data_IF_788336370854
#
_entry.id   IF_788336370854
#
_cell.length_a   1.000
_cell.length_b   1.000
_cell.length_c   1.000
_cell.angle_alpha   90.00
_cell.angle_beta   90.00
_cell.angle_gamma   90.00
#
_symmetry.space_group_name_H-M   'P 1'
#
loop_
_entity.id
_entity.type
_entity.pdbx_description
1 polymer ?
#
# COMPACT_ATOMS: atom_id res chain seq x y z
N UNK A 1 -24.10 -18.33 -9.89
CA UNK A 1 -23.80 -18.53 -8.61
C UNK A 1 -22.62 -18.96 -7.90
N UNK A 2 -21.39 -18.06 -7.40
CA UNK A 2 -20.16 -18.18 -7.14
C UNK A 2 -19.39 -17.08 -6.67
N UNK A 3 -19.68 -16.77 -5.36
CA UNK A 3 -18.89 -16.01 -4.23
C UNK A 3 -18.47 -14.79 -4.79
N UNK A 4 -18.41 -13.47 -4.59
CA UNK A 4 -18.11 -12.57 -3.92
C UNK A 4 -17.28 -12.71 -3.38
N UNK A 5 -15.86 -12.99 -3.33
CA UNK A 5 -14.67 -13.21 -2.14
C UNK A 5 -14.18 -11.45 -2.03
N UNK A 6 -14.75 -10.88 -1.01
CA UNK A 6 -14.30 -10.28 0.05
C UNK A 6 -12.79 -9.19 -0.74
N UNK A 7 -12.49 -8.02 -0.84
CA UNK A 7 -11.24 -7.68 -1.53
C UNK A 7 -10.35 -7.72 -0.04
N UNK A 8 -9.88 -8.75 -0.38
CA UNK A 8 -8.65 -8.42 1.11
C UNK A 8 -8.10 -7.83 1.31
N UNK A 9 -8.43 -6.67 2.27
CA UNK A 9 -7.82 -5.72 2.47
C UNK A 9 -6.57 -6.09 3.17
N UNK A 10 -5.85 -6.91 2.53
CA UNK A 10 -4.01 -7.41 3.49
C UNK A 10 -3.53 -6.42 3.26
N UNK A 11 -2.85 -6.07 4.22
CA UNK A 11 -1.71 -4.64 3.66
C UNK A 11 -1.61 -3.75 5.75
N UNK A 12 -0.82 -2.32 5.10
CA UNK A 12 -0.98 -1.48 5.90
C UNK A 12 -2.17 -0.70 6.25
N UNK A 13 -3.92 -0.84 5.26
CA UNK A 13 -4.61 -0.45 5.65
C UNK A 13 -5.86 -1.04 6.51
N UNK A 14 -5.40 -2.34 7.38
CA UNK A 14 -6.38 -2.74 7.69
C UNK A 14 -6.64 -2.74 9.21
N UNK A 15 -8.26 -2.33 9.89
CA UNK A 15 -8.47 -1.82 10.89
C UNK A 15 -7.58 -1.92 12.35
N UNK A 16 -7.22 -3.27 12.60
CA UNK A 16 -6.14 -3.73 13.52
C UNK A 16 -4.60 -2.31 13.76
N UNK A 17 -4.42 -1.71 12.48
CA UNK A 17 -3.43 -0.61 12.47
C UNK A 17 -3.81 0.53 12.20
N UNK A 18 -5.21 1.03 12.90
CA UNK A 18 -5.85 1.90 12.98
C UNK A 18 -5.69 2.88 14.33
N UNK A 19 -5.20 4.33 14.34
CA UNK A 19 -4.69 4.53 15.51
C UNK A 19 -6.47 6.03 15.57
N UNK A 20 -5.95 6.53 16.86
CA UNK A 20 -6.74 8.24 16.93
C UNK A 20 -6.25 9.10 16.73
N UNK A 21 -4.97 8.97 16.16
CA UNK A 21 -3.53 10.15 16.19
C UNK A 21 -3.31 9.93 14.91
N UNK A 22 -2.99 10.68 14.22
CA UNK A 22 -1.83 11.62 12.99
C UNK A 22 -0.17 11.27 13.64
N UNK A 23 0.33 10.24 12.97
CA UNK A 23 1.49 9.92 13.64
C UNK A 23 2.79 11.24 12.75
N UNK A 24 1.78 11.41 11.62
CA UNK A 24 2.72 13.33 11.04
C UNK A 24 2.07 14.35 11.72
N UNK A 25 0.72 14.65 11.59
CA UNK A 25 1.05 16.57 11.88
C UNK A 25 -0.17 16.07 13.29
N UNK A 26 -0.61 14.85 14.26
CA UNK A 26 -1.02 14.93 15.52
C UNK A 26 -2.42 15.21 15.89
N UNK A 27 -2.56 15.68 14.43
CA UNK A 27 -4.39 15.76 13.87
C UNK A 27 -5.49 14.57 14.85
N UNK A 28 -6.50 14.62 15.34
CA UNK A 28 -7.04 13.54 15.94
C UNK A 28 -7.79 12.85 14.87
N UNK A 29 -7.83 11.43 14.67
CA UNK A 29 -8.51 10.26 13.76
C UNK A 29 -9.19 9.89 14.54
N UNK A 30 -10.73 9.34 13.37
CA UNK A 30 -11.30 7.86 14.08
C UNK A 30 -10.84 7.19 13.14
N UNK A 31 -11.08 5.77 13.94
CA UNK A 31 -10.75 4.37 13.37
C UNK A 31 -11.10 4.38 12.16
N UNK A 32 -12.19 4.63 11.62
CA UNK A 32 -12.77 4.53 9.97
C UNK A 32 -11.67 5.62 9.46
N UNK A 33 -11.25 6.28 9.51
CA UNK A 33 -10.27 7.13 8.87
C UNK A 33 -9.23 6.38 8.43
N UNK A 34 -8.85 6.44 6.88
CA UNK A 34 -8.11 4.89 6.30
C UNK A 34 -6.76 6.36 5.99
N UNK A 35 -6.92 7.57 5.78
CA UNK A 35 -5.80 8.92 5.73
C UNK A 35 -6.77 9.89 6.64
N UNK A 36 -5.39 10.48 6.93
CA UNK A 36 -5.41 12.08 7.58
C UNK A 36 -5.90 13.22 6.84
N UNK A 37 -7.33 13.89 7.06
CA UNK A 37 -7.60 14.45 6.31
C UNK A 37 -6.48 15.86 6.02
N UNK A 38 -5.87 16.30 7.12
CA UNK A 38 -5.05 17.38 7.34
C UNK A 38 -3.52 17.39 6.43
N UNK A 39 -3.07 16.12 6.57
CA UNK A 39 -1.81 16.03 5.87
C UNK A 39 -1.94 14.71 4.74
N UNK A 40 -2.98 14.30 4.62
CA UNK A 40 -3.02 12.95 3.75
C UNK A 40 -2.10 11.39 4.18
N UNK A 41 -1.37 11.60 5.33
CA UNK A 41 -0.68 10.02 5.44
C UNK A 41 -1.48 9.26 5.67
N UNK A 42 -1.51 8.05 5.45
CA UNK A 42 -2.37 7.15 5.81
C UNK A 42 -2.54 6.71 7.36
N UNK A 43 -3.74 6.28 7.86
CA UNK A 43 -3.68 5.83 9.12
C UNK A 43 -3.13 4.38 9.73
N UNK A 44 -2.07 3.83 9.50
CA UNK A 44 -1.65 2.88 10.17
C UNK A 44 -0.13 3.13 11.03
N UNK A 45 -0.21 2.13 11.98
CA UNK A 45 0.84 1.88 12.98
C UNK A 45 1.57 0.80 12.61
N UNK A 46 1.25 0.12 11.39
CA UNK A 46 2.39 -0.92 10.91
C UNK A 46 3.64 -0.62 10.48
N UNK A 47 4.75 -0.94 10.97
CA UNK A 47 6.02 -1.04 10.61
C UNK A 47 6.10 -1.01 9.34
N UNK A 48 6.61 -0.19 8.47
CA UNK A 48 6.69 -0.55 7.25
C UNK A 48 8.45 -1.68 7.27
N UNK A 49 8.47 -2.63 6.20
CA UNK A 49 9.73 -3.79 6.27
C UNK A 49 10.56 -3.18 5.05
N UNK A 50 11.94 -3.53 4.88
CA UNK A 50 12.40 -3.39 3.93
C UNK A 50 11.83 -4.29 2.34
N UNK A 51 11.44 -5.35 3.02
CA UNK A 51 10.82 -5.90 2.23
C UNK A 51 9.49 -5.90 1.64
N UNK A 52 8.75 -5.22 2.49
CA UNK A 52 7.29 -4.72 1.98
C UNK A 52 7.56 -3.81 0.88
N UNK A 53 8.78 -2.66 0.54
CA UNK A 53 9.28 -1.95 -0.39
C UNK A 53 9.56 -2.33 -1.43
N UNK A 54 10.52 -3.53 -1.42
CA UNK A 54 10.56 -4.38 -2.65
C UNK A 54 9.61 -4.76 -3.31
N UNK A 55 8.61 -5.74 -2.05
CA UNK A 55 7.43 -6.30 -2.67
C UNK A 55 6.23 -5.63 -3.61
N UNK A 56 6.82 -4.22 -3.20
CA UNK A 56 5.96 -3.10 -3.62
C UNK A 56 6.24 -2.56 -5.12
N UNK A 57 7.21 -2.27 -4.94
CA UNK A 57 8.35 -2.07 -6.02
C UNK A 57 8.02 -2.69 -7.14
N UNK A 58 8.64 -4.22 -6.80
CA UNK A 58 8.38 -5.06 -8.16
C UNK A 58 7.17 -5.10 -8.47
N UNK A 59 5.88 -5.52 -7.92
CA UNK A 59 4.91 -5.35 -8.10
C UNK A 59 3.89 -4.44 -9.08
N UNK A 60 4.60 -2.97 -9.25
CA UNK A 60 4.57 -1.98 -9.51
C UNK A 60 5.33 -1.92 -10.85
N UNK A 61 6.43 -2.48 -11.12
CA UNK A 61 6.98 -2.54 -12.02
C UNK A 61 7.04 -3.90 -13.00
N UNK A 62 6.58 -4.68 -12.55
CA UNK A 62 5.86 -5.96 -13.10
C UNK A 62 4.66 -5.61 -13.81
N UNK A 63 3.53 -4.93 -13.38
CA UNK A 63 2.21 -4.44 -13.35
C UNK A 63 2.34 -3.52 -14.79
N UNK A 64 3.03 -2.41 -14.03
CA UNK A 64 3.54 -1.58 -14.80
C UNK A 64 3.26 -1.59 -16.71
N UNK A 65 4.82 -2.75 -16.52
CA UNK A 65 4.98 -2.57 -17.98
C UNK A 65 5.56 -4.37 -18.86
N UNK A 66 5.23 -5.00 -19.18
CA UNK A 66 5.22 -5.92 -20.01
C UNK A 66 6.35 -5.71 -21.24
N UNK A 67 6.26 -4.44 -21.60
CA UNK A 67 7.26 -3.82 -22.70
C UNK A 67 8.61 -3.59 -21.98
N UNK A 68 8.39 -3.11 -20.61
CA UNK A 68 9.92 -2.72 -19.78
C UNK A 68 10.90 -3.92 -20.14
N UNK A 69 10.23 -5.05 -19.53
CA UNK A 69 10.79 -6.63 -19.81
C UNK A 69 11.30 -6.47 -21.28
N UNK A 70 10.59 -6.54 -21.84
CA UNK A 70 10.90 -7.01 -23.74
C UNK A 70 12.29 -5.87 -24.07
N UNK A 71 12.02 -4.43 -23.43
CA UNK A 71 13.22 -3.33 -23.85
C UNK A 71 14.71 -3.79 -23.06
N UNK A 72 14.48 -4.05 -21.98
CA UNK A 72 15.16 -4.82 -21.11
C UNK A 72 15.84 -6.02 -21.78
N UNK A 73 15.06 -7.18 -22.08
CA UNK A 73 15.58 -7.98 -23.06
C UNK A 73 16.30 -7.64 -24.30
N UNK A 74 15.80 -6.42 -24.65
CA UNK A 74 16.46 -6.26 -26.30
C UNK A 74 17.72 -5.61 -26.07
N UNK A 75 17.73 -5.13 -24.66
CA UNK A 75 19.42 -4.46 -24.52
C UNK A 75 20.64 -5.09 -23.66
N UNK A 76 19.63 -6.36 -23.41
CA UNK A 76 21.22 -7.24 -22.87
C UNK A 76 21.00 -9.21 -23.85
N UNK A 77 20.42 -8.52 -25.45
CA UNK A 77 20.72 -9.19 -26.61
C UNK A 77 21.83 -8.56 -27.08
#
# INVERSE_FOLDING_TARGET
MGKKGELISKGRYELQFRGVKCLNCGHPLDISDKYCPNCSQANSTKKLTLKDFFDEFFSSLLNYDSKLLKTLSALML
#
